data_IF_549457456257
#
_entry.id   IF_549457456257
#
_cell.length_a   1.000
_cell.length_b   1.000
_cell.length_c   1.000
_cell.angle_alpha   90.00
_cell.angle_beta   90.00
_cell.angle_gamma   90.00
#
_symmetry.space_group_name_H-M   'P 1'
#
loop_
_entity.id
_entity.type
_entity.pdbx_description
1 polymer ?
#
# COMPACT_ATOMS: atom_id res chain seq x y z
N UNK A 1 -20.07 -10.28 5.74
CA UNK A 1 -18.49 -10.52 4.15
C UNK A 1 -17.78 -10.03 5.09
N UNK A 2 -16.47 -11.08 5.18
CA UNK A 2 -15.34 -10.90 6.43
C UNK A 2 -14.27 -10.13 5.45
N UNK A 3 -13.84 -9.20 6.52
CA UNK A 3 -12.94 -7.96 6.12
C UNK A 3 -11.30 -8.71 6.40
N UNK A 4 -10.53 -8.46 6.20
CA UNK A 4 -8.78 -7.66 6.45
C UNK A 4 -8.25 -6.76 6.44
N UNK A 5 -8.14 -6.20 7.71
CA UNK A 5 -7.52 -5.32 8.00
C UNK A 5 -5.86 -5.38 8.28
N UNK A 6 -4.95 -5.03 7.14
CA UNK A 6 -3.53 -4.77 6.95
C UNK A 6 -2.77 -3.29 7.21
N UNK A 7 -2.30 -3.41 8.98
CA UNK A 7 -1.64 -2.32 9.47
C UNK A 7 -0.36 -2.18 9.40
N UNK A 8 0.41 -1.45 8.84
CA UNK A 8 1.69 -1.09 9.24
C UNK A 8 1.80 0.28 10.27
N UNK A 9 2.31 -0.27 11.51
CA UNK A 9 2.97 0.52 12.54
C UNK A 9 4.39 0.46 12.65
N UNK A 10 4.31 1.95 13.10
CA UNK A 10 6.14 2.13 13.51
C UNK A 10 6.22 2.92 15.05
N UNK A 11 4.97 3.48 15.36
CA UNK A 11 4.72 4.45 16.34
C UNK A 11 3.43 4.22 16.86
N UNK A 12 3.42 5.27 18.24
CA UNK A 12 2.29 5.38 18.71
C UNK A 12 1.31 4.40 19.52
N UNK A 13 1.34 3.78 20.52
CA UNK A 13 0.73 2.35 20.62
C UNK A 13 -0.53 3.13 21.21
N UNK A 14 -0.50 4.15 22.00
CA UNK A 14 -2.32 4.43 22.47
C UNK A 14 -2.45 4.83 21.11
N UNK A 15 -2.21 5.14 20.06
CA UNK A 15 -3.46 5.41 18.76
C UNK A 15 -3.35 3.99 18.64
N UNK A 16 -2.14 3.38 18.10
CA UNK A 16 -2.60 1.97 17.48
C UNK A 16 -3.49 1.44 18.08
N UNK A 17 -3.44 0.89 19.75
CA UNK A 17 -4.53 0.33 20.64
C UNK A 17 -5.80 1.22 20.49
N UNK A 18 -6.44 2.14 19.99
CA UNK A 18 -7.66 3.09 19.61
C UNK A 18 -7.84 2.42 18.33
N UNK A 19 -7.04 2.48 17.11
CA UNK A 19 -7.23 1.87 15.58
C UNK A 19 -7.93 0.31 16.27
N UNK A 20 -6.92 -0.40 16.93
CA UNK A 20 -7.50 -1.43 16.73
C UNK A 20 -8.55 -2.19 17.71
N UNK A 21 -8.65 -1.36 18.68
CA UNK A 21 -10.20 -1.98 19.31
C UNK A 21 -11.60 -0.92 18.49
N UNK A 22 -11.37 -0.39 17.86
CA UNK A 22 -12.43 0.31 16.87
C UNK A 22 -12.71 -0.43 15.35
N UNK A 23 -11.60 -1.91 15.43
CA UNK A 23 -11.81 -2.41 14.33
C UNK A 23 -12.28 -3.77 14.84
N UNK A 24 -12.27 -4.06 16.41
CA UNK A 24 -12.59 -4.72 16.26
C UNK A 24 -14.01 -5.64 16.75
N UNK A 25 -14.23 -6.04 15.83
CA UNK A 25 -15.78 -6.43 15.15
C UNK A 25 -15.69 -7.98 14.94
N UNK A 26 -16.59 -9.43 14.86
CA UNK A 26 -16.21 -10.52 14.53
C UNK A 26 -16.33 -10.94 13.12
N UNK A 27 -16.74 -9.18 12.36
CA UNK A 27 -16.90 -9.74 11.19
C UNK A 27 -14.86 -9.12 10.29
N UNK A 28 -14.24 -9.28 11.06
CA UNK A 28 -12.95 -8.44 10.88
C UNK A 28 -11.99 -9.30 11.73
N UNK A 29 -10.69 -9.18 10.67
CA UNK A 29 -9.22 -9.81 10.96
C UNK A 29 -8.52 -8.67 10.79
N UNK A 30 -7.70 -8.47 11.93
CA UNK A 30 -6.98 -7.68 12.53
C UNK A 30 -5.33 -8.00 11.92
N UNK A 31 -5.06 -7.91 11.06
CA UNK A 31 -3.10 -8.07 10.60
C UNK A 31 -2.06 -6.93 10.76
N UNK A 32 -1.10 -7.02 11.88
CA UNK A 32 -0.49 -6.04 12.18
C UNK A 32 0.76 -6.16 12.16
N UNK A 33 1.54 -5.57 10.97
CA UNK A 33 2.71 -5.65 11.11
C UNK A 33 3.82 -4.30 11.64
N UNK A 34 4.75 -4.24 12.42
CA UNK A 34 5.49 -3.52 13.73
C UNK A 34 6.74 -3.22 12.73
N UNK A 35 7.49 -2.05 12.63
CA UNK A 35 8.49 -1.83 11.82
C UNK A 35 9.63 -2.62 12.58
N UNK A 36 10.72 -3.21 12.38
CA UNK A 36 11.80 -3.67 12.44
C UNK A 36 12.42 -3.20 14.09
N UNK A 37 12.18 -2.06 13.04
CA UNK A 37 13.42 -0.86 14.56
C UNK A 37 12.28 -0.32 15.59
N UNK A 38 11.03 -0.76 15.48
CA UNK A 38 9.94 -0.05 16.98
C UNK A 38 9.56 -1.42 17.70
N UNK A 39 11.09 -1.83 18.25
CA UNK A 39 10.90 -2.85 19.28
C UNK A 39 10.11 -2.46 20.44
N UNK A 40 10.03 -1.49 21.01
CA UNK A 40 8.98 -1.37 22.12
C UNK A 40 7.51 -1.05 22.03
N UNK A 41 7.15 -0.75 20.41
CA UNK A 41 5.70 -0.71 20.60
C UNK A 41 5.53 -2.36 19.76
N UNK A 42 6.53 -3.12 19.49
CA UNK A 42 6.25 -4.47 19.29
C UNK A 42 5.75 -5.21 20.38
N UNK A 43 6.86 -5.29 21.24
CA UNK A 43 6.72 -5.41 22.73
C UNK A 43 4.91 -5.34 23.51
N UNK A 44 4.32 -4.13 23.37
CA UNK A 44 3.44 -3.62 24.20
C UNK A 44 2.23 -3.84 23.28
N UNK A 45 2.22 -4.51 21.91
CA UNK A 45 1.22 -4.80 21.08
C UNK A 45 0.93 -6.59 20.73
N UNK A 46 2.32 -7.39 21.27
CA UNK A 46 2.00 -8.59 21.44
C UNK A 46 1.39 -9.13 22.88
N UNK A 47 1.55 -8.62 23.69
CA UNK A 47 0.49 -8.79 24.52
C UNK A 47 -0.99 -8.12 24.63
N UNK A 48 -1.69 -7.43 23.43
CA UNK A 48 -2.97 -6.53 23.14
C UNK A 48 -3.57 -8.12 22.63
N UNK A 49 -5.23 -8.01 23.55
CA UNK A 49 -5.99 -9.20 22.87
C UNK A 49 -7.47 -8.06 22.28
N UNK A 50 -7.86 -8.97 21.06
CA UNK A 50 -9.21 -8.44 20.94
C UNK A 50 -9.81 -9.09 21.26
N UNK A 51 -11.60 -8.49 21.48
CA UNK A 51 -13.07 -9.24 21.92
C UNK A 51 -13.44 -9.86 21.13
N UNK A 52 -13.68 -9.56 19.84
CA UNK A 52 -13.95 -9.99 18.77
C UNK A 52 -13.23 -10.41 18.34
N UNK A 53 -12.63 -9.45 17.23
CA UNK A 53 -11.92 -9.71 16.16
C UNK A 53 -10.71 -10.70 16.32
N UNK A 54 -10.27 -11.51 15.11
CA UNK A 54 -8.74 -12.14 15.26
C UNK A 54 -7.47 -10.98 14.96
N UNK A 55 -6.74 -11.15 15.97
CA UNK A 55 -5.38 -10.34 15.92
C UNK A 55 -3.80 -11.19 15.87
N UNK A 56 -3.66 -10.77 14.39
CA UNK A 56 -2.49 -11.54 14.23
C UNK A 56 -0.99 -10.27 14.05
N UNK A 57 -0.37 -10.36 14.89
CA UNK A 57 1.04 -9.81 15.39
C UNK A 57 2.29 -10.78 14.43
N UNK A 58 2.42 -10.02 13.05
CA UNK A 58 3.63 -10.14 12.28
C UNK A 58 4.42 -10.52 13.20
N UNK A 59 5.28 -12.00 13.35
CA UNK A 59 6.47 -11.95 13.73
C UNK A 59 7.77 -11.99 12.84
N UNK A 60 7.64 -11.77 11.61
CA UNK A 60 8.66 -11.44 10.45
C UNK A 60 8.48 -9.78 10.68
N UNK A 61 9.43 -9.09 11.11
CA UNK A 61 9.79 -7.56 10.70
C UNK A 61 10.44 -7.03 9.44
N UNK A 62 9.89 -6.08 8.89
CA UNK A 62 11.26 -5.55 7.77
C UNK A 62 11.59 -4.41 8.56
N UNK A 63 12.35 -3.44 8.11
CA UNK A 63 12.71 -2.10 8.78
C UNK A 63 12.23 -0.95 7.13
N UNK A 64 10.96 -0.52 7.52
CA UNK A 64 9.93 0.30 7.00
C UNK A 64 10.86 1.36 6.25
N UNK A 65 11.66 1.77 5.35
CA UNK A 65 11.62 3.25 4.97
C UNK A 65 10.85 3.99 4.06
N UNK A 66 10.62 5.16 4.27
CA UNK A 66 9.52 5.63 3.66
C UNK A 66 10.25 5.94 2.12
N UNK A 67 9.10 5.71 1.47
CA UNK A 67 9.27 6.11 0.15
C UNK A 67 10.40 4.91 -0.97
N UNK A 68 10.72 3.66 0.26
CA UNK A 68 11.53 2.63 -0.07
C UNK A 68 10.82 1.17 -0.87
N UNK A 69 11.08 -0.03 -1.24
CA UNK A 69 10.61 -0.81 -1.49
C UNK A 69 10.15 -2.03 -0.40
N UNK A 70 10.89 -1.48 0.81
CA UNK A 70 10.54 -1.85 1.77
C UNK A 70 9.27 -1.81 2.37
N UNK A 71 8.32 -0.63 1.85
CA UNK A 71 7.20 -0.47 2.21
C UNK A 71 5.99 -1.44 1.40
N UNK A 72 6.43 -1.69 -0.01
CA UNK A 72 5.99 -2.37 -0.93
C UNK A 72 5.90 -4.46 -0.20
N UNK A 73 7.37 -4.38 0.12
CA UNK A 73 7.50 -5.93 0.71
C UNK A 73 6.64 -6.06 1.63
N UNK A 74 6.39 -4.77 2.95
CA UNK A 74 5.12 -5.12 3.80
C UNK A 74 4.18 -5.43 3.68
N UNK A 75 3.61 -4.59 2.59
CA UNK A 75 2.33 -4.74 1.71
C UNK A 75 1.94 -5.88 1.39
N UNK A 76 2.88 -6.32 0.46
CA UNK A 76 2.85 -7.58 -0.34
C UNK A 76 3.03 -9.29 1.30
N UNK A 77 3.80 -9.14 2.13
CA UNK A 77 3.44 -9.39 2.99
C UNK A 77 2.64 -9.99 3.88
N UNK A 78 2.16 -8.74 4.34
CA UNK A 78 0.47 -8.58 4.89
C UNK A 78 -0.25 -9.64 3.79
N UNK A 79 -0.47 -8.75 3.03
CA UNK A 79 -1.86 -9.75 1.69
C UNK A 79 -1.53 -11.29 1.62
N UNK A 80 0.19 -11.79 1.44
CA UNK A 80 0.28 -13.42 1.29
C UNK A 80 0.03 -13.30 2.52
N UNK A 81 0.18 -13.29 3.92
CA UNK A 81 -0.65 -13.58 5.36
C UNK A 81 -1.61 -13.98 5.67
N UNK A 82 -2.57 -12.75 5.23
CA UNK A 82 -4.14 -13.12 5.23
C UNK A 82 -4.25 -13.42 4.29
N UNK A 83 -4.12 -13.66 3.46
CA UNK A 83 -4.76 -14.65 1.79
C UNK A 83 -4.27 -16.19 2.06
N UNK A 84 -3.28 -16.34 2.67
CA UNK A 84 -2.75 -17.96 3.49
C UNK A 84 -4.27 -18.53 4.40
N UNK A 85 -4.44 -17.15 5.22
CA UNK A 85 -5.22 -17.76 6.17
C UNK A 85 -6.92 -17.92 6.09
N UNK A 86 -7.24 -17.28 5.26
CA UNK A 86 -8.44 -17.33 4.85
C UNK A 86 -8.91 -16.56 3.81
N UNK A 87 -9.92 -16.87 2.56
CA UNK A 87 -10.73 -15.82 1.93
C UNK A 87 -11.39 -14.72 2.20
N UNK A 88 -11.16 -13.37 1.96
CA UNK A 88 -11.83 -12.37 2.69
C UNK A 88 -12.04 -11.73 1.36
N UNK A 89 -13.61 -10.91 1.93
CA UNK A 89 -14.45 -9.91 0.68
C UNK A 89 -13.30 -8.70 0.43
N UNK A 90 -12.85 -8.38 1.28
CA UNK A 90 -12.00 -7.12 1.51
C UNK A 90 -10.71 -6.81 2.05
N UNK A 91 -9.76 -6.29 1.93
CA UNK A 91 -8.55 -6.24 2.55
C UNK A 91 -8.47 -4.60 2.23
N UNK A 92 -8.15 -4.11 3.26
CA UNK A 92 -8.02 -2.57 3.91
C UNK A 92 -6.59 -2.73 4.52
N UNK A 93 -5.73 -1.29 3.97
CA UNK A 93 -4.56 -1.37 4.07
C UNK A 93 -4.66 0.09 4.78
N UNK A 94 -4.03 0.20 5.96
CA UNK A 94 -3.69 1.37 6.74
C UNK A 94 -2.33 1.50 7.93
N UNK A 95 -2.39 2.33 8.21
CA UNK A 95 -1.15 2.95 8.76
C UNK A 95 -1.38 2.81 10.51
N UNK A 96 -0.89 2.62 11.20
CA UNK A 96 -1.01 2.42 12.69
C UNK A 96 -1.47 3.82 12.79
N UNK A 97 -1.34 4.55 12.48
CA UNK A 97 -1.84 6.36 12.95
C UNK A 97 -3.20 6.74 12.45
N UNK A 98 -4.00 5.30 11.55
CA UNK A 98 -4.91 5.95 10.96
C UNK A 98 -6.37 5.32 11.38
N UNK A 99 -7.66 6.35 11.80
CA UNK A 99 -8.68 6.09 12.62
C UNK A 99 -9.96 6.06 11.87
N UNK A 100 -10.87 5.00 12.08
CA UNK A 100 -11.78 4.75 10.82
C UNK A 100 -12.65 5.78 11.69
N UNK A 101 -13.71 7.08 10.97
CA UNK A 101 -14.52 7.98 10.53
C UNK A 101 -15.62 7.61 11.14
N UNK A 102 -16.10 5.81 10.72
CA UNK A 102 -17.48 5.64 10.44
C UNK A 102 -17.44 4.05 11.46
N UNK A 103 -18.65 3.72 11.84
CA UNK A 103 -18.87 2.60 12.91
C UNK A 103 -18.57 0.96 12.09
N UNK A 104 -18.22 -0.27 12.32
CA UNK A 104 -17.87 -0.99 11.39
C UNK A 104 -19.62 -1.57 11.09
N UNK A 105 -20.65 -1.02 11.35
CA UNK A 105 -21.92 -1.84 10.95
C UNK A 105 -22.00 -0.52 9.56
N UNK A 106 -21.69 0.54 9.14
CA UNK A 106 -21.69 1.24 8.28
C UNK A 106 -20.60 0.75 7.35
N UNK A 107 -19.52 0.70 7.79
CA UNK A 107 -18.07 0.18 6.90
C UNK A 107 -18.94 -1.30 5.91
N UNK A 108 -19.22 -2.13 7.23
CA UNK A 108 -20.00 -3.57 6.55
C UNK A 108 -20.77 -3.39 5.45
N UNK A 109 -21.59 -2.46 5.86
CA UNK A 109 -22.97 -2.66 5.34
C UNK A 109 -22.82 -1.46 3.85
N UNK A 110 -21.74 -0.38 3.62
CA UNK A 110 -21.00 0.63 2.46
C UNK A 110 -20.28 -1.36 1.51
N UNK A 111 -19.75 -1.84 2.07
CA UNK A 111 -18.97 -2.45 1.18
C UNK A 111 -19.99 -3.93 0.76
N UNK A 112 -21.25 -4.10 1.47
CA UNK A 112 -22.08 -5.03 1.28
C UNK A 112 -22.49 -4.86 0.04
N UNK A 113 -22.76 -3.06 -0.21
CA UNK A 113 -23.72 -2.55 -1.12
C UNK A 113 -23.09 -2.59 -2.06
N UNK A 114 -21.81 -2.49 -2.22
CA UNK A 114 -20.93 -2.18 -3.36
C UNK A 114 -19.93 -3.55 -3.62
N UNK A 115 -20.81 -4.68 -3.20
CA UNK A 115 -19.83 -6.11 -3.20
C UNK A 115 -19.47 -6.37 -4.64
N UNK A 116 -17.83 -6.50 -5.10
CA UNK A 116 -17.17 -6.97 -6.42
C UNK A 116 -16.50 -5.59 -6.76
N UNK A 117 -16.79 -4.62 -6.33
CA UNK A 117 -15.92 -3.23 -6.36
C UNK A 117 -14.95 -2.74 -5.61
N UNK A 118 -13.76 -2.53 -6.04
CA UNK A 118 -12.40 -1.59 -5.75
C UNK A 118 -12.37 -0.43 -5.78
N UNK A 119 -11.94 0.25 -4.86
CA UNK A 119 -11.95 1.31 -3.88
C UNK A 119 -10.65 1.98 -3.97
N UNK A 120 -9.85 2.90 -5.06
CA UNK A 120 -8.71 2.95 -5.03
C UNK A 120 -8.16 4.24 -5.65
N UNK A 121 -7.80 5.27 -4.69
CA UNK A 121 -7.46 7.08 -5.02
C UNK A 121 -6.13 6.77 -5.60
N UNK A 122 -7.01 7.38 -7.12
CA UNK A 122 -5.54 7.89 -8.28
C UNK A 122 -5.86 9.75 -7.97
N UNK A 123 -4.36 10.24 -8.10
CA UNK A 123 -4.11 11.72 -8.55
C UNK A 123 -3.94 11.73 -9.64
N UNK A 124 -5.20 12.82 -10.28
CA UNK A 124 -5.86 12.30 -11.59
C UNK A 124 -5.29 14.32 -12.42
N UNK A 125 -4.93 15.22 -11.32
CA UNK A 125 -4.95 16.28 -12.57
C UNK A 125 -3.59 16.25 -13.15
N UNK A 126 -3.45 17.63 -14.03
CA UNK A 126 -2.57 17.53 -15.20
C UNK A 126 -1.16 17.69 -14.98
N UNK A 127 -0.65 18.18 -13.48
CA UNK A 127 0.45 18.24 -13.06
C UNK A 127 0.88 16.65 -12.46
N UNK A 128 -0.05 16.15 -11.62
CA UNK A 128 0.07 14.32 -11.35
C UNK A 128 0.51 13.78 -12.45
N UNK A 129 -0.28 13.76 -13.53
CA UNK A 129 0.34 12.86 -15.12
C UNK A 129 1.26 13.68 -15.20
N UNK A 130 1.55 14.64 -15.48
CA UNK A 130 2.92 14.93 -16.15
C UNK A 130 3.88 14.27 -15.06
N UNK A 131 3.80 14.81 -13.45
CA UNK A 131 4.92 13.66 -13.04
C UNK A 131 4.95 12.43 -13.29
N UNK A 132 3.83 11.93 -13.64
CA UNK A 132 4.01 10.32 -13.83
C UNK A 132 4.38 9.75 -14.98
N UNK A 133 3.97 10.38 -15.91
CA UNK A 133 4.43 10.19 -17.41
C UNK A 133 5.99 10.49 -17.34
N UNK A 134 6.74 11.79 -16.52
CA UNK A 134 7.85 12.20 -16.36
C UNK A 134 8.33 10.48 -15.85
N UNK A 135 8.47 10.25 -14.68
CA UNK A 135 8.77 9.23 -14.05
C UNK A 135 8.85 7.50 -14.44
N UNK A 136 7.75 7.26 -15.33
CA UNK A 136 7.62 6.05 -15.96
C UNK A 136 7.93 5.76 -17.59
N UNK A 137 8.43 6.84 -18.33
CA UNK A 137 8.56 7.11 -19.60
C UNK A 137 10.04 6.60 -19.93
N UNK A 138 11.05 6.56 -19.05
CA UNK A 138 12.53 6.85 -18.98
C UNK A 138 13.15 5.76 -18.40
N UNK A 139 14.15 5.23 -18.57
CA UNK A 139 15.80 4.33 -17.70
C UNK A 139 16.17 5.58 -16.94
N UNK A 140 15.94 5.15 -15.85
CA UNK A 140 16.86 5.70 -14.93
C UNK A 140 17.42 4.61 -14.00
N UNK A 141 18.86 5.20 -14.34
CA UNK A 141 20.08 4.34 -13.97
C UNK A 141 20.71 5.02 -12.41
N UNK A 142 21.39 4.24 -11.33
CA UNK A 142 21.96 4.82 -10.37
C UNK A 142 20.98 5.55 -9.10
N UNK A 143 19.43 5.53 -9.56
CA UNK A 143 18.53 5.96 -8.30
C UNK A 143 19.32 5.49 -7.31
N UNK A 144 20.10 4.41 -6.73
CA UNK A 144 20.20 3.89 -5.72
C UNK A 144 21.27 4.63 -4.38
N UNK A 145 22.01 5.70 -5.56
CA UNK A 145 23.16 6.17 -5.49
C UNK A 145 23.05 7.82 -5.38
N UNK A 146 21.37 7.86 -5.41
CA UNK A 146 21.24 9.44 -5.50
C UNK A 146 20.89 10.00 -4.27
N UNK A 147 20.93 8.82 -2.79
CA UNK A 147 21.30 9.47 -1.65
C UNK A 147 21.70 10.27 -0.92
N UNK A 148 21.63 11.54 -0.35
CA UNK A 148 22.84 11.99 0.63
C UNK A 148 23.25 11.59 1.22
N UNK A 149 24.63 11.98 0.74
CA UNK A 149 25.45 11.20 1.61
C UNK A 149 26.40 10.12 1.30
N UNK A 150 26.04 9.46 0.06
CA UNK A 150 26.49 7.84 -0.69
C UNK A 150 28.28 8.78 -1.22
N UNK A 151 29.22 7.88 -1.12
CA UNK A 151 30.75 7.95 -1.87
C UNK A 151 30.37 8.14 -3.70
N UNK A 152 29.38 7.69 -3.87
CA UNK A 152 29.48 7.38 -5.28
C UNK A 152 28.40 8.58 -5.93
N UNK A 153 27.85 9.26 -5.37
CA UNK A 153 26.94 10.06 -5.68
C UNK A 153 27.66 11.06 -7.12
N UNK A 154 29.13 11.77 -6.50
CA UNK A 154 29.83 12.86 -7.23
C UNK A 154 29.79 12.39 -8.72
N UNK A 155 30.24 11.01 -9.22
CA UNK A 155 30.21 10.57 -10.28
C UNK A 155 28.97 10.32 -10.91
N UNK A 156 27.97 9.66 -10.10
CA UNK A 156 26.99 8.88 -10.54
C UNK A 156 26.18 9.60 -11.61
N UNK A 157 25.92 10.66 -10.45
CA UNK A 157 25.14 11.88 -11.33
C UNK A 157 25.28 12.63 -12.26
N UNK A 158 26.45 13.03 -12.95
CA UNK A 158 26.95 13.30 -14.24
C UNK A 158 26.50 12.35 -15.09
N UNK A 159 26.25 11.51 -15.33
CA UNK A 159 26.61 9.82 -15.81
C UNK A 159 24.40 9.72 -16.03
N UNK A 160 24.06 10.24 -14.88
CA UNK A 160 22.54 10.02 -15.06
C UNK A 160 21.89 10.93 -15.59
N UNK A 161 22.64 11.97 -15.43
CA UNK A 161 22.47 13.37 -16.07
C UNK A 161 22.46 13.13 -18.15
N UNK A 162 23.85 12.57 -18.35
CA UNK A 162 24.06 12.20 -19.87
C UNK A 162 22.96 11.36 -20.21
N UNK A 163 22.94 10.14 -19.86
CA UNK A 163 21.78 9.43 -20.18
C UNK A 163 20.28 9.81 -20.20
N UNK A 164 19.74 10.38 -19.78
CA UNK A 164 18.73 11.02 -19.34
C UNK A 164 18.76 12.13 -20.78
N UNK A 165 19.67 12.96 -21.26
CA UNK A 165 19.94 13.88 -22.15
C UNK A 165 19.99 13.04 -23.13
N UNK A 166 20.57 11.80 -23.32
CA UNK A 166 20.66 10.81 -24.45
C UNK A 166 19.48 10.63 -24.40
N UNK A 167 18.82 9.97 -23.73
CA UNK A 167 17.43 9.28 -24.34
C UNK A 167 16.32 10.38 -24.24
N UNK A 168 16.47 11.63 -23.95
CA UNK A 168 15.52 13.01 -24.58
C UNK A 168 16.17 13.39 -25.97
N UNK A 169 16.93 13.73 -26.66
CA UNK A 169 17.69 13.80 -27.66
C UNK A 169 16.87 12.61 -28.69
N UNK A 170 17.47 11.35 -28.39
CA UNK A 170 16.61 10.38 -29.23
C UNK A 170 15.54 9.65 -29.25
N UNK A 171 14.77 10.29 -28.89
CA UNK A 171 13.20 10.12 -28.27
C UNK A 171 12.93 8.70 -27.38
N UNK A 172 13.80 8.03 -26.88
CA UNK A 172 13.92 6.61 -26.47
C UNK A 172 13.12 7.15 -24.97
N UNK A 173 11.84 5.81 -25.42
CA UNK A 173 11.25 5.66 -24.23
C UNK A 173 11.37 4.56 -23.52
N UNK A 174 10.77 3.86 -22.77
CA UNK A 174 10.30 2.78 -21.71
C UNK A 174 9.02 2.45 -22.55
N UNK A 175 9.18 0.82 -22.73
CA UNK A 175 7.91 0.21 -23.43
C UNK A 175 7.01 0.20 -22.14
N UNK A 176 5.69 0.62 -22.47
CA UNK A 176 4.34 0.24 -20.97
C UNK A 176 3.73 -0.67 -21.41
N UNK A 177 3.67 -1.62 -20.65
CA UNK A 177 2.58 -2.82 -20.78
C UNK A 177 1.96 -2.86 -20.12
N UNK A 178 1.56 -2.09 -18.81
CA UNK A 178 0.47 -1.85 -18.23
C UNK A 178 0.17 -0.19 -18.13
N UNK A 179 -1.23 -0.11 -17.94
CA UNK A 179 -1.53 1.37 -17.53
C UNK A 179 -1.02 1.41 -16.46
N UNK A 180 -0.09 2.97 -15.91
CA UNK A 180 0.36 2.88 -14.35
C UNK A 180 -0.64 4.12 -14.05
N UNK A 181 -1.03 4.26 -12.98
CA UNK A 181 -1.62 5.11 -12.26
C UNK A 181 -1.06 5.83 -10.68
N UNK A 182 -0.44 7.00 -10.52
CA UNK A 182 -0.38 7.93 -9.55
C UNK A 182 -1.50 7.64 -8.21
N UNK A 183 -0.92 7.36 -7.36
CA UNK A 183 -1.53 7.41 -6.21
C UNK A 183 -0.73 7.86 -4.93
N UNK A 184 -1.51 7.98 -3.65
CA UNK A 184 -1.02 8.16 -2.57
C UNK A 184 0.12 6.93 -1.90
N UNK A 185 1.71 7.30 -1.34
CA UNK A 185 2.28 6.30 -0.90
C UNK A 185 2.24 5.63 0.12
N UNK A 186 1.11 5.81 1.09
CA UNK A 186 0.34 4.28 1.44
C UNK A 186 -0.63 4.66 0.90
N UNK A 187 -1.61 3.75 0.50
CA UNK A 187 -2.80 3.52 -0.18
C UNK A 187 -3.79 4.44 0.87
N UNK A 188 -3.69 5.38 1.61
CA UNK A 188 -4.67 6.21 2.32
C UNK A 188 -5.43 6.53 1.74
N UNK A 189 -6.67 6.15 2.21
CA UNK A 189 -8.16 6.44 1.85
C UNK A 189 -8.36 5.65 0.46
N UNK A 190 -8.65 3.99 1.33
CA UNK A 190 -9.55 3.09 0.00
C UNK A 190 -8.89 1.74 -0.47
N UNK A 191 -9.48 0.65 -0.17
CA UNK A 191 -9.50 -0.76 0.09
C UNK A 191 -8.95 -1.71 -0.82
N UNK A 192 -7.56 -1.91 -0.95
CA UNK A 192 -7.30 -3.01 -2.29
C UNK A 192 -7.20 -4.21 -2.23
N UNK A 193 -7.62 -4.95 -3.61
CA UNK A 193 -6.74 -6.30 -4.23
C UNK A 193 -8.44 -6.98 -4.11
N UNK A 194 -8.35 -7.22 -5.29
CA UNK A 194 -8.68 -8.51 -6.15
C UNK A 194 -9.10 -9.65 -5.79
N UNK A 195 -9.91 -9.99 -5.97
CA UNK A 195 -10.16 -11.81 -5.90
C UNK A 195 -9.35 -12.89 -6.64
N UNK A 196 -8.37 -13.20 -5.56
CA UNK A 196 -7.35 -14.15 -5.99
C UNK A 196 -7.81 -15.44 -6.91
N UNK A 197 -9.02 -15.72 -6.80
CA UNK A 197 -9.39 -16.86 -7.63
C UNK A 197 -9.74 -16.29 -9.28
N UNK A 198 -9.48 -15.86 -9.94
CA UNK A 198 -9.34 -15.23 -10.87
C UNK A 198 -8.60 -15.11 -11.87
N UNK A 199 -7.04 -15.09 -11.55
CA UNK A 199 -5.51 -14.59 -11.82
C UNK A 199 -5.40 -15.87 -13.06
N UNK A 200 -5.85 -17.00 -13.08
CA UNK A 200 -5.47 -17.69 -14.21
C UNK A 200 -6.07 -17.55 -15.54
N UNK A 201 -7.37 -16.88 -15.73
CA UNK A 201 -8.03 -16.99 -17.19
C UNK A 201 -8.49 -15.37 -18.06
N UNK A 202 -8.25 -14.23 -17.56
CA UNK A 202 -9.38 -13.33 -18.34
C UNK A 202 -7.52 -11.95 -17.79
N UNK A 203 -6.92 -12.21 -19.42
CA UNK A 203 -5.96 -11.36 -20.20
C UNK A 203 -7.04 -10.88 -21.36
N UNK A 204 -8.33 -9.96 -20.97
CA UNK A 204 -9.25 -9.51 -21.73
C UNK A 204 -10.32 -8.77 -21.31
N UNK A 205 -9.90 -7.47 -21.47
CA UNK A 205 -10.75 -5.93 -21.77
C UNK A 205 -12.24 -6.21 -20.78
N UNK A 206 -11.96 -5.58 -19.84
CA UNK A 206 -13.24 -4.92 -19.16
C UNK A 206 -13.37 -3.49 -18.55
N UNK A 207 -13.39 -2.39 -19.21
CA UNK A 207 -13.47 -1.11 -18.65
C UNK A 207 -14.18 -1.08 -17.35
N UNK A 208 -13.86 -1.11 -16.37
CA UNK A 208 -14.20 -1.10 -14.97
C UNK A 208 -14.66 0.33 -14.68
N UNK A 209 -15.36 1.22 -14.64
CA UNK A 209 -16.41 2.51 -14.55
C UNK A 209 -15.19 2.84 -13.29
N UNK A 210 -14.73 3.82 -12.89
CA UNK A 210 -13.82 4.09 -11.37
C UNK A 210 -14.86 5.33 -10.85
N UNK A 211 -15.26 4.91 -10.28
CA UNK A 211 -16.26 6.62 -9.18
C UNK A 211 -15.72 7.37 -8.17
N UNK A 212 -15.18 8.22 -8.76
CA UNK A 212 -14.32 9.01 -7.51
C UNK A 212 -15.38 9.70 -6.51
N UNK A 213 -15.10 9.08 -5.71
CA UNK A 213 -15.96 10.01 -4.40
C UNK A 213 -14.84 11.51 -4.10
N UNK A 214 -15.41 12.48 -4.40
CA UNK A 214 -14.77 14.10 -4.60
C UNK A 214 -15.34 14.33 -3.27
N UNK A 215 -14.07 14.45 -2.06
CA UNK A 215 -14.66 15.61 -0.59
C UNK A 215 -15.34 16.30 -1.08
#
# INVERSE_FOLDING_TARGET
MKHAFLIIAHNDFPLLRTLLKMLDDVRNDLYVHIDLRSVALYQQVCTMKTKQARLFILPHRIPVHWGDISQVEVEYLLLETAAAQEEYAYYHLLSGTDLPIQTQEYIHRFFQQHAGKEFIGFWQTPAHLKDLNRKISRYYFFTKHRRPGEKWHAWTTPLYNLCLLFQKLTGIRRKQEVTFQKGTPMVQHHTCFLPLSHQSEKLGAEKNEIYLMSG
#
